data_IF_663098845167
#
_entry.id   IF_663098845167
#
_cell.length_a   1.000
_cell.length_b   1.000
_cell.length_c   1.000
_cell.angle_alpha   90.00
_cell.angle_beta   90.00
_cell.angle_gamma   90.00
#
_symmetry.space_group_name_H-M   'P 1'
#
loop_
_entity.id
_entity.type
_entity.pdbx_description
1 polymer ?
#
# COMPACT_ATOMS: atom_id res chain seq x y z
N UNK A 1 -30.62 -0.77 -78.55
CA UNK A 1 -29.52 -1.46 -77.97
C UNK A 1 -28.53 -0.16 -76.95
N UNK A 2 -29.06 -0.21 -75.55
CA UNK A 2 -28.74 0.39 -74.68
C UNK A 2 -27.73 -0.22 -73.21
N UNK A 3 -26.52 -0.05 -73.38
CA UNK A 3 -25.40 -0.29 -72.65
C UNK A 3 -25.80 0.18 -71.53
N UNK A 4 -25.51 -0.44 -70.39
CA UNK A 4 -25.40 -0.15 -68.88
C UNK A 4 -24.49 -0.19 -68.56
N UNK A 5 -23.42 1.21 -68.14
CA UNK A 5 -22.61 1.09 -67.03
C UNK A 5 -22.48 0.77 -65.61
N UNK A 6 -22.34 -0.07 -65.27
CA UNK A 6 -22.07 -0.37 -63.32
C UNK A 6 -21.00 0.68 -63.23
N UNK A 7 -21.06 1.12 -62.22
CA UNK A 7 -20.25 2.17 -61.76
C UNK A 7 -20.34 1.65 -59.93
N UNK A 8 -18.97 0.27 -59.84
CA UNK A 8 -18.66 0.10 -58.57
C UNK A 8 -18.03 1.30 -57.43
N UNK A 9 -18.66 1.63 -56.59
CA UNK A 9 -18.10 2.51 -55.88
C UNK A 9 -17.43 1.59 -54.65
N UNK A 10 -16.26 1.92 -54.70
CA UNK A 10 -15.40 1.07 -53.99
C UNK A 10 -15.38 2.51 -51.82
N UNK A 11 -16.24 1.45 -51.29
CA UNK A 11 -16.20 1.95 -49.79
C UNK A 11 -15.16 1.89 -48.87
N UNK A 12 -13.74 2.84 -48.98
CA UNK A 12 -12.46 2.54 -48.07
C UNK A 12 -13.25 3.15 -46.43
N UNK A 13 -12.75 1.31 -45.84
CA UNK A 13 -12.99 1.72 -44.68
C UNK A 13 -11.64 1.78 -43.88
N UNK A 14 -11.59 3.40 -43.66
CA UNK A 14 -10.78 3.65 -42.44
C UNK A 14 -11.11 3.08 -41.12
N UNK A 15 -10.22 1.84 -40.90
CA UNK A 15 -9.71 1.77 -39.38
C UNK A 15 -8.88 2.64 -38.61
N UNK A 16 -9.76 3.66 -37.77
CA UNK A 16 -9.03 4.44 -36.85
C UNK A 16 -9.12 3.46 -35.51
N UNK A 17 -7.35 3.07 -35.74
CA UNK A 17 -6.66 2.48 -33.92
C UNK A 17 -6.46 3.41 -33.36
N UNK A 18 -7.44 3.63 -32.37
CA UNK A 18 -7.59 4.34 -31.21
C UNK A 18 -6.36 3.95 -29.91
N UNK A 19 -4.96 4.33 -30.27
CA UNK A 19 -4.20 4.61 -29.11
C UNK A 19 -5.19 4.96 -27.88
N UNK A 20 -5.16 3.68 -26.84
CA UNK A 20 -5.60 3.34 -25.90
C UNK A 20 -4.60 4.55 -24.92
N UNK A 21 -4.42 5.69 -24.58
CA UNK A 21 -3.26 6.45 -23.60
C UNK A 21 -3.67 5.49 -22.16
N UNK A 22 -2.89 4.83 -22.21
CA UNK A 22 -2.69 4.29 -20.39
C UNK A 22 -2.13 5.56 -19.82
N UNK A 23 -3.41 6.19 -19.41
CA UNK A 23 -2.83 6.37 -18.60
C UNK A 23 -2.35 6.22 -16.90
N UNK A 24 -1.29 6.28 -16.68
CA UNK A 24 -0.47 5.67 -15.48
C UNK A 24 -1.34 6.52 -14.63
N UNK A 25 -2.65 5.95 -14.36
CA UNK A 25 -2.92 6.61 -12.26
C UNK A 25 -1.56 7.28 -12.04
N UNK A 26 -1.31 8.61 -11.65
CA UNK A 26 -0.98 9.02 -11.12
C UNK A 26 -1.23 8.80 -9.28
N UNK A 27 -0.63 7.43 -8.45
CA UNK A 27 -1.05 7.28 -7.39
C UNK A 27 -1.25 8.51 -6.79
N UNK A 28 -1.85 9.43 -6.02
CA UNK A 28 -1.96 11.04 -5.22
C UNK A 28 -1.60 9.56 -4.02
N UNK A 29 -1.02 11.03 -3.17
CA UNK A 29 -0.69 9.80 -1.80
C UNK A 29 -2.21 10.24 -1.23
N UNK A 30 -2.69 9.30 -0.52
CA UNK A 30 -3.64 9.87 0.45
C UNK A 30 -3.38 10.33 1.28
N UNK A 31 -4.76 11.58 1.67
CA UNK A 31 -4.59 12.99 2.90
C UNK A 31 -4.39 12.01 4.26
N UNK A 32 -3.71 10.86 4.04
CA UNK A 32 -3.65 10.34 5.74
C UNK A 32 -4.29 10.66 7.12
N UNK A 33 -4.03 9.98 8.37
CA UNK A 33 -4.71 10.62 9.09
C UNK A 33 -4.16 11.61 9.85
N UNK A 34 -5.05 12.57 10.38
CA UNK A 34 -4.81 13.91 10.51
C UNK A 34 -3.08 13.65 11.74
N UNK A 35 -2.68 14.95 11.97
CA UNK A 35 -1.90 14.84 12.88
C UNK A 35 -1.94 13.99 14.54
N UNK A 36 -0.92 13.81 14.79
CA UNK A 36 0.75 13.67 14.63
C UNK A 36 1.15 12.53 13.38
N UNK A 37 0.66 12.03 13.05
CA UNK A 37 0.46 10.82 11.51
C UNK A 37 1.82 11.84 10.44
N UNK A 38 2.15 11.01 9.96
CA UNK A 38 3.01 11.27 8.65
C UNK A 38 3.27 10.10 7.70
N UNK A 39 3.02 10.51 6.40
CA UNK A 39 3.94 9.07 5.79
C UNK A 39 4.78 9.16 5.66
N UNK A 40 4.97 7.69 5.85
CA UNK A 40 6.41 6.91 6.20
C UNK A 40 7.29 7.30 5.25
N UNK A 41 6.97 6.80 3.76
CA UNK A 41 7.71 7.87 2.91
C UNK A 41 8.45 9.42 2.72
N UNK A 42 7.49 10.23 3.38
CA UNK A 42 8.24 11.36 4.01
C UNK A 42 9.29 11.38 4.79
N UNK A 43 9.49 10.53 5.84
CA UNK A 43 10.42 10.05 6.72
C UNK A 43 11.83 9.44 6.06
N UNK A 44 11.62 8.57 5.39
CA UNK A 44 12.40 7.89 5.15
C UNK A 44 12.47 7.32 3.31
N UNK A 45 13.34 6.52 2.74
CA UNK A 45 13.53 6.63 0.96
C UNK A 45 12.92 5.45 0.59
N UNK A 46 11.30 5.10 0.81
CA UNK A 46 10.65 4.06 0.82
C UNK A 46 9.45 4.40 -0.33
N UNK A 47 8.92 3.96 -1.19
CA UNK A 47 7.12 4.06 -1.76
C UNK A 47 6.29 3.92 -1.31
N UNK A 48 5.60 5.30 -1.73
CA UNK A 48 4.59 5.60 -0.88
C UNK A 48 3.75 4.67 -0.55
N UNK A 49 3.44 3.48 -1.43
CA UNK A 49 3.04 2.28 -1.47
C UNK A 49 3.52 1.19 -0.98
N UNK A 50 3.50 0.22 0.18
CA UNK A 50 4.42 -0.76 0.33
C UNK A 50 3.81 -2.40 0.15
N UNK A 51 4.02 -3.14 -1.17
CA UNK A 51 3.38 -4.14 -1.55
C UNK A 51 3.04 -5.13 0.05
N UNK A 52 1.96 -5.50 0.32
CA UNK A 52 1.64 -6.25 1.44
C UNK A 52 1.76 -5.55 2.98
N UNK A 53 1.80 -4.15 3.11
CA UNK A 53 1.59 -3.48 4.08
C UNK A 53 0.41 -2.26 3.80
N UNK A 54 0.77 -2.00 2.40
CA UNK A 54 -0.12 -0.55 1.57
C UNK A 54 0.79 0.74 1.99
N UNK A 55 -0.21 1.90 2.19
CA UNK A 55 0.42 2.80 2.29
C UNK A 55 0.95 3.17 4.25
N UNK A 56 1.75 3.25 4.55
CA UNK A 56 2.27 3.65 5.67
C UNK A 56 2.50 4.67 6.12
N UNK A 57 1.54 5.46 7.63
CA UNK A 57 1.67 5.90 8.58
C UNK A 57 2.27 5.89 9.83
N UNK A 58 2.92 6.92 9.93
CA UNK A 58 3.30 6.62 11.60
C UNK A 58 3.65 8.19 12.55
N UNK A 59 3.20 7.85 13.52
CA UNK A 59 3.09 9.36 14.68
C UNK A 59 4.75 9.01 14.89
N UNK A 60 5.67 10.02 14.55
CA UNK A 60 7.38 9.85 14.38
C UNK A 60 7.94 9.97 15.84
N UNK A 61 7.09 10.39 16.76
CA UNK A 61 7.31 10.21 18.62
C UNK A 61 7.53 8.54 19.29
N UNK A 62 6.57 7.63 17.98
CA UNK A 62 6.58 6.01 18.41
C UNK A 62 7.87 5.49 18.07
N UNK A 63 8.47 6.34 16.81
CA UNK A 63 9.43 5.41 16.67
C UNK A 63 10.56 4.81 17.67
N UNK A 64 10.92 3.37 17.32
CA UNK A 64 11.12 2.53 15.99
C UNK A 64 9.54 1.65 16.10
N UNK A 65 9.08 1.76 17.74
CA UNK A 65 7.84 0.40 17.61
C UNK A 65 6.63 0.41 16.77
N UNK A 66 6.03 1.73 16.02
CA UNK A 66 4.99 2.39 16.08
C UNK A 66 3.74 2.39 17.08
N UNK A 67 2.31 2.85 16.31
CA UNK A 67 1.61 2.04 15.35
C UNK A 67 2.15 2.34 14.21
N UNK A 68 2.56 1.58 13.18
CA UNK A 68 2.11 2.33 11.67
C UNK A 68 0.67 1.49 11.14
N UNK A 69 0.32 2.67 10.59
CA UNK A 69 -0.90 2.45 9.94
C UNK A 69 -1.19 1.92 8.57
N UNK A 70 -1.84 1.03 8.05
CA UNK A 70 -1.47 0.20 6.67
C UNK A 70 -2.61 0.89 5.61
N UNK A 71 -2.57 1.91 4.81
CA UNK A 71 -4.57 2.16 4.09
C UNK A 71 -4.10 1.33 2.57
N UNK A 72 -4.84 0.96 2.08
CA UNK A 72 -5.10 0.65 1.13
C UNK A 72 -5.36 1.83 -0.14
N UNK A 73 -5.52 1.45 -1.58
CA UNK A 73 -5.60 2.91 -2.17
C UNK A 73 -6.97 2.84 -2.32
N UNK A 74 -7.79 2.39 -1.64
CA UNK A 74 -9.25 3.15 -1.45
C UNK A 74 -9.82 4.34 0.27
N UNK A 75 -8.24 4.05 0.25
CA UNK A 75 -8.01 5.04 2.10
C UNK A 75 -8.69 3.90 3.10
N UNK A 76 -9.20 3.20 3.30
CA UNK A 76 -8.98 1.98 4.39
C UNK A 76 -8.26 1.58 4.61
N UNK A 77 -7.90 1.48 6.25
CA UNK A 77 -7.45 0.56 7.07
C UNK A 77 -7.36 -0.55 6.96
N UNK A 78 -6.17 -1.12 6.77
CA UNK A 78 -5.98 -2.55 6.03
C UNK A 78 -5.11 -2.99 7.15
N UNK A 79 -3.93 -3.04 7.30
CA UNK A 79 -3.07 -3.21 8.40
C UNK A 79 -2.16 -2.27 9.91
N UNK A 80 -2.11 -2.85 11.08
CA UNK A 80 -1.44 -1.77 11.89
C UNK A 80 -0.22 -2.87 12.31
N UNK A 81 0.65 -1.77 12.52
CA UNK A 81 2.41 -2.83 12.46
C UNK A 81 2.70 -2.45 13.30
N UNK A 82 3.69 -2.85 14.43
CA UNK A 82 4.36 -2.66 15.28
C UNK A 82 5.63 -3.73 15.14
N UNK A 83 6.90 -2.39 15.12
CA UNK A 83 8.23 -3.12 14.54
C UNK A 83 9.05 -2.96 15.98
N UNK A 84 9.12 -4.14 16.08
CA UNK A 84 10.55 -4.85 16.95
C UNK A 84 11.77 -4.92 16.91
N UNK A 85 12.89 -4.12 17.09
CA UNK A 85 14.03 -4.44 16.43
C UNK A 85 14.96 -5.46 17.54
N UNK A 86 15.22 -6.27 16.91
CA UNK A 86 15.97 -7.49 18.28
C UNK A 86 17.17 -7.24 18.98
N UNK A 87 17.54 -5.87 18.79
CA UNK A 87 18.57 -5.29 19.78
C UNK A 87 17.56 -4.76 21.18
N UNK A 88 16.37 -4.74 20.92
CA UNK A 88 15.84 -4.45 22.42
C UNK A 88 15.09 -5.70 23.08
N UNK A 89 14.76 -6.80 22.13
CA UNK A 89 14.82 -8.01 22.73
C UNK A 89 15.86 -8.48 24.07
N UNK A 90 15.18 -7.97 24.98
CA UNK A 90 16.16 -8.33 26.33
C UNK A 90 15.62 -9.25 27.25
N UNK A 91 15.70 -10.10 28.23
CA UNK A 91 14.65 -10.57 29.07
C UNK A 91 14.04 -9.35 30.25
N UNK A 92 14.49 -7.92 30.55
CA UNK A 92 13.16 -7.07 31.06
C UNK A 92 12.49 -6.39 30.43
N UNK A 93 12.90 -6.49 28.70
CA UNK A 93 11.89 -5.38 27.42
C UNK A 93 10.70 -5.76 27.80
N UNK A 94 9.53 -4.29 28.29
CA UNK A 94 8.60 -4.35 28.02
C UNK A 94 8.04 -3.05 27.06
N UNK A 95 7.24 -3.22 26.21
CA UNK A 95 6.39 -2.27 25.20
C UNK A 95 5.07 -1.98 26.09
N UNK A 96 4.67 -1.05 26.24
CA UNK A 96 3.22 -1.01 27.23
C UNK A 96 2.69 0.18 26.78
N UNK A 97 1.35 -0.02 26.63
CA UNK A 97 0.44 1.21 26.63
C UNK A 97 0.79 1.39 24.86
N UNK A 98 1.42 0.70 23.95
CA UNK A 98 1.18 0.95 22.75
C UNK A 98 -0.21 1.48 22.33
N UNK A 99 -0.17 1.95 21.19
CA UNK A 99 -1.48 2.69 20.52
C UNK A 99 -1.99 1.21 19.99
N UNK A 100 -3.84 1.31 20.23
CA UNK A 100 -4.09 0.01 19.57
C UNK A 100 -4.51 0.69 17.94
N UNK A 101 -4.90 -0.10 17.24
CA UNK A 101 -5.57 0.25 16.03
C UNK A 101 -7.24 0.87 16.30
N UNK A 102 -7.56 1.43 15.17
CA UNK A 102 -8.69 2.22 14.88
C UNK A 102 -9.61 0.17 14.76
N UNK A 103 -10.44 0.32 15.21
CA UNK A 103 -11.71 -0.78 14.17
C UNK A 103 -11.27 -2.23 15.14
N UNK A 104 -11.59 -3.51 14.07
CA UNK A 104 -11.63 -4.55 14.53
C UNK A 104 -9.96 -5.11 14.12
N UNK A 105 -9.97 -6.05 14.98
CA UNK A 105 -8.86 -7.12 14.87
C UNK A 105 -9.39 -8.38 14.17
N UNK A 106 -9.16 -8.43 12.68
CA UNK A 106 -9.72 -10.16 12.40
C UNK A 106 -8.34 -11.09 12.80
N UNK A 107 -7.27 -11.08 12.45
CA UNK A 107 -5.95 -11.63 12.33
C UNK A 107 -4.85 -11.26 13.00
N UNK A 108 -4.10 -11.64 13.21
CA UNK A 108 -2.06 -11.11 13.39
C UNK A 108 -1.27 -11.79 12.63
N UNK A 109 -0.30 -11.64 12.27
CA UNK A 109 0.91 -11.55 11.68
C UNK A 109 2.10 -11.56 12.07
N UNK A 110 3.13 -12.46 12.76
CA UNK A 110 4.22 -12.26 13.09
C UNK A 110 5.24 -12.60 12.24
N UNK A 111 6.31 -11.56 11.93
CA UNK A 111 7.04 -11.96 10.94
C UNK A 111 8.78 -11.41 11.36
N UNK A 112 9.66 -12.54 11.14
CA UNK A 112 11.17 -11.74 10.90
C UNK A 112 11.38 -10.74 9.45
N UNK A 113 12.10 -9.64 10.19
CA UNK A 113 12.40 -9.24 8.76
C UNK A 113 14.15 -8.90 9.30
N UNK A 114 15.13 -9.53 8.19
CA UNK A 114 16.71 -9.55 8.01
C UNK A 114 17.17 -8.01 8.25
N UNK A 115 15.92 -6.68 7.77
CA UNK A 115 16.29 -4.87 7.53
C UNK A 115 15.72 -4.94 6.15
N UNK A 116 15.34 -3.58 5.96
CA UNK A 116 15.14 -2.92 4.60
C UNK A 116 15.20 -1.61 4.81
N UNK A 117 15.38 -0.70 3.86
CA UNK A 117 15.72 1.02 3.52
C UNK A 117 14.73 1.13 4.78
N UNK A 118 15.58 2.31 5.50
CA UNK A 118 15.18 3.14 6.94
C UNK A 118 15.36 2.04 8.29
N UNK A 119 15.27 1.12 8.07
CA UNK A 119 16.26 0.23 9.51
C UNK A 119 16.73 -1.25 9.45
N UNK A 120 17.94 -1.04 9.07
CA UNK A 120 18.90 -1.88 8.72
C UNK A 120 19.49 -3.03 9.62
N UNK A 121 18.74 -2.63 11.12
CA UNK A 121 19.21 -3.67 11.93
C UNK A 121 18.09 -4.87 11.65
N UNK A 122 18.14 -6.28 12.13
CA UNK A 122 16.81 -7.41 12.30
C UNK A 122 16.04 -6.91 13.14
N UNK A 123 14.77 -7.29 12.64
CA UNK A 123 13.48 -6.83 13.75
C UNK A 123 12.53 -7.70 12.94
N UNK A 124 11.42 -7.85 14.36
CA UNK A 124 9.69 -8.44 14.05
C UNK A 124 8.75 -7.43 13.69
N UNK A 125 7.95 -7.91 13.06
CA UNK A 125 6.63 -7.30 12.14
C UNK A 125 5.67 -8.09 13.18
N UNK A 126 5.03 -7.52 14.12
CA UNK A 126 3.80 -7.74 14.65
C UNK A 126 2.69 -7.09 13.87
N UNK A 127 1.48 -7.76 12.91
CA UNK A 127 1.00 -6.96 11.69
C UNK A 127 -0.29 -7.29 12.60
N UNK A 128 -1.35 -6.68 12.64
CA UNK A 128 -2.74 -6.79 13.04
C UNK A 128 -3.39 -6.47 11.50
N UNK A 129 -4.14 -7.30 10.91
CA UNK A 129 -4.90 -7.08 9.77
C UNK A 129 -6.39 -6.55 10.80
N UNK A 130 -6.71 -5.31 9.85
CA UNK A 130 -8.01 -4.72 10.39
C UNK A 130 -9.17 -6.11 9.11
N UNK A 131 -8.59 -6.47 8.27
CA UNK A 131 -9.83 -7.01 6.82
C UNK A 131 -9.38 -8.77 7.43
N UNK A 132 -10.53 -9.66 6.64
CA UNK A 132 -9.90 -11.37 6.37
C UNK A 132 -9.43 -11.25 5.51
N UNK A 133 -8.59 -12.55 6.13
CA UNK A 133 -7.74 -13.05 4.81
C UNK A 133 -7.36 -12.70 3.25
N UNK A 134 -8.96 -13.24 3.44
CA UNK A 134 -9.60 -12.96 1.80
C UNK A 134 -8.70 -11.65 1.46
N UNK A 135 -8.86 -10.72 1.91
CA UNK A 135 -9.00 -9.32 1.37
C UNK A 135 -7.43 -8.74 2.08
N UNK A 136 -6.43 -9.55 2.08
CA UNK A 136 -5.17 -8.87 2.12
C UNK A 136 -4.66 -8.47 0.93
N UNK A 137 -5.00 -9.06 -0.55
CA UNK A 137 -4.88 -8.49 -1.20
C UNK A 137 -5.02 -7.22 -1.82
N UNK A 138 -5.53 -6.75 -1.31
CA UNK A 138 -6.11 -4.89 -1.00
C UNK A 138 -4.75 -4.13 -0.51
N UNK A 139 -4.02 -5.01 -0.45
CA UNK A 139 -2.50 -3.96 -0.46
C UNK A 139 -1.17 -4.72 -0.78
N UNK A 140 -1.81 -5.73 -2.02
CA UNK A 140 -0.91 -6.34 -2.61
C UNK A 140 0.16 -5.89 -3.73
N UNK A 141 -0.64 -4.93 -4.12
CA UNK A 141 0.39 -3.95 -5.27
C UNK A 141 -0.08 -2.43 -5.17
#
# INVERSE_FOLDING_TARGET
>A
MIRSLLTATAAALVLSFGAADASAASTSLLDGPTAPYKAVSSLVKLPDFIPGLGQLFVDPATLPAGPFLGYDHDGKLVTTTYMIPLSMMKPDMQLKNLKAPAGTVDHVDILYNAGHPGVAEPHVHIILWNVPVAQESRVAK
#
